data_IF_935198670348
#
_entry.id   IF_935198670348
#
_cell.length_a   1.000
_cell.length_b   1.000
_cell.length_c   1.000
_cell.angle_alpha   90.00
_cell.angle_beta   90.00
_cell.angle_gamma   90.00
#
_symmetry.space_group_name_H-M   'P 1'
#
loop_
_entity.id
_entity.type
_entity.pdbx_description
1 polymer ?
#
# COMPACT_ATOMS: atom_id res chain seq x y z
N UNK A 1 16.99 27.99 -10.14
CA UNK A 1 15.53 27.09 -10.70
C UNK A 1 15.17 26.50 -9.67
N UNK A 2 13.49 25.92 -9.65
CA UNK A 2 13.49 25.33 -9.03
C UNK A 2 13.29 24.11 -9.50
N UNK A 3 13.31 22.29 -8.88
CA UNK A 3 13.54 21.07 -9.35
C UNK A 3 11.63 20.65 -8.69
N UNK A 4 11.40 21.16 -7.89
CA UNK A 4 9.78 20.70 -7.70
C UNK A 4 8.99 21.92 -7.16
N UNK A 5 8.14 22.21 -7.79
CA UNK A 5 6.85 23.05 -7.46
C UNK A 5 5.44 22.36 -6.93
N UNK A 6 5.03 23.24 -6.17
CA UNK A 6 3.18 22.73 -6.06
C UNK A 6 2.96 24.42 -6.75
N UNK A 7 1.68 24.28 -7.55
CA UNK A 7 0.67 25.05 -7.75
C UNK A 7 -1.05 24.80 -7.19
N UNK A 8 -1.33 25.22 -5.89
CA UNK A 8 -2.81 25.40 -5.79
C UNK A 8 -3.47 26.05 -6.92
N UNK A 9 -5.14 25.29 -7.38
CA UNK A 9 -5.89 25.80 -8.05
C UNK A 9 -6.83 24.99 -7.73
N UNK A 10 -8.05 26.35 -7.43
CA UNK A 10 -9.56 25.92 -7.21
C UNK A 10 -9.17 25.01 -6.18
N UNK A 11 -9.70 24.14 -5.75
CA UNK A 11 -10.13 22.67 -4.62
C UNK A 11 -8.65 22.08 -4.62
N UNK A 12 -7.91 22.08 -5.37
CA UNK A 12 -6.80 20.97 -5.07
C UNK A 12 -5.31 21.78 -5.70
N UNK A 13 -4.72 20.94 -6.13
CA UNK A 13 -3.16 21.51 -5.98
C UNK A 13 -2.62 20.43 -7.53
N UNK A 14 -1.66 20.83 -8.16
CA UNK A 14 -0.71 20.36 -8.80
C UNK A 14 0.60 20.34 -8.88
N UNK A 15 1.03 19.09 -8.84
CA UNK A 15 2.62 18.99 -7.94
C UNK A 15 3.47 18.98 -9.77
N UNK A 16 4.65 19.88 -9.94
CA UNK A 16 5.74 19.36 -10.85
C UNK A 16 6.80 19.16 -10.51
N UNK A 17 7.23 17.98 -11.65
CA UNK A 17 9.23 17.45 -10.56
C UNK A 17 9.83 17.45 -11.95
N UNK A 18 10.56 18.03 -11.82
CA UNK A 18 11.71 18.80 -13.07
C UNK A 18 12.86 17.87 -13.08
N UNK A 19 12.96 17.20 -12.16
CA UNK A 19 14.69 16.17 -12.11
C UNK A 19 14.02 14.79 -11.57
N UNK A 20 15.20 13.89 -11.96
CA UNK A 20 14.87 12.74 -11.70
C UNK A 20 15.53 12.62 -9.85
N UNK A 21 13.77 11.93 -9.87
CA UNK A 21 14.68 11.78 -7.73
C UNK A 21 14.61 10.54 -7.83
N UNK A 22 15.77 9.80 -6.98
CA UNK A 22 15.82 8.80 -6.19
C UNK A 22 14.27 8.22 -5.32
N UNK A 23 14.26 6.71 -5.13
CA UNK A 23 13.23 6.04 -4.79
C UNK A 23 12.98 7.11 -3.37
N UNK A 24 13.80 7.08 -2.34
CA UNK A 24 13.86 7.65 -1.22
C UNK A 24 12.86 9.37 -1.38
N UNK A 25 13.39 9.75 -2.17
CA UNK A 25 12.87 11.23 -2.45
C UNK A 25 11.67 11.24 -2.97
N UNK A 26 11.38 10.49 -3.70
CA UNK A 26 9.96 9.97 -4.60
C UNK A 26 9.17 9.59 -3.30
N UNK A 27 9.39 8.81 -2.57
CA UNK A 27 8.58 8.19 -1.16
C UNK A 27 8.36 9.05 -0.09
N UNK A 28 9.09 9.76 -0.36
CA UNK A 28 9.38 11.27 0.73
C UNK A 28 8.16 11.97 0.15
N UNK A 29 8.33 12.74 -1.22
CA UNK A 29 7.72 13.75 -2.04
C UNK A 29 5.94 13.21 -1.98
N UNK A 30 5.49 11.70 -1.84
CA UNK A 30 4.40 10.99 -2.17
C UNK A 30 4.03 10.94 -0.74
N UNK A 31 4.36 11.02 0.53
CA UNK A 31 4.30 10.99 1.78
C UNK A 31 3.27 12.36 1.78
N UNK A 32 4.12 13.47 1.66
CA UNK A 32 3.56 14.94 1.89
C UNK A 32 2.59 14.84 1.02
N UNK A 33 2.12 14.64 -0.33
CA UNK A 33 1.10 14.24 -1.23
C UNK A 33 -0.27 13.75 -0.51
N UNK A 34 0.20 12.42 0.19
CA UNK A 34 -1.10 11.77 0.37
C UNK A 34 -1.70 12.29 1.68
N UNK A 35 -0.50 12.54 2.48
CA UNK A 35 -0.68 13.36 4.03
C UNK A 35 -1.77 14.59 3.57
N UNK A 36 -1.18 15.25 2.64
CA UNK A 36 -2.55 16.64 2.17
C UNK A 36 -3.59 16.43 1.56
N UNK A 37 -3.75 14.94 0.83
CA UNK A 37 -5.10 14.87 0.39
C UNK A 37 -5.75 13.99 1.37
N UNK A 38 -5.38 13.70 2.17
CA UNK A 38 -6.26 12.77 3.35
C UNK A 38 -6.32 11.27 3.27
N UNK A 39 -5.38 10.80 2.39
CA UNK A 39 -5.56 9.29 2.53
C UNK A 39 -4.50 8.81 2.85
N UNK A 40 -4.97 7.66 3.45
CA UNK A 40 -4.35 6.88 4.80
C UNK A 40 -3.39 6.28 3.59
N UNK A 41 -2.13 5.70 4.17
CA UNK A 41 -1.67 4.47 3.27
C UNK A 41 -0.97 3.07 4.93
N UNK A 42 -1.47 2.07 4.11
CA UNK A 42 -1.15 0.69 5.29
C UNK A 42 0.43 0.53 4.79
N UNK A 43 0.90 0.59 5.50
CA UNK A 43 2.28 -0.12 5.38
C UNK A 43 2.87 -1.10 5.30
N UNK A 44 3.60 -2.10 4.47
CA UNK A 44 3.54 -2.94 3.67
C UNK A 44 5.36 -3.58 3.86
N UNK A 45 5.51 -4.45 4.16
CA UNK A 45 6.82 -4.98 4.04
C UNK A 45 7.37 -4.67 2.87
N UNK A 46 8.60 -4.53 2.68
CA UNK A 46 9.35 -4.11 0.68
C UNK A 46 9.20 -5.55 0.22
N UNK A 47 8.32 -5.92 -0.60
CA UNK A 47 8.07 -7.16 -1.17
C UNK A 47 7.00 -7.97 -1.61
N UNK A 48 5.71 -6.85 -0.03
CA UNK A 48 4.51 -7.38 -0.14
C UNK A 48 3.91 -6.49 -0.99
N UNK A 49 3.11 -7.02 -1.65
CA UNK A 49 2.02 -5.93 -2.51
C UNK A 49 0.44 -6.03 -1.66
N UNK A 50 -0.54 -5.41 -1.84
CA UNK A 50 -1.74 -5.19 -0.54
C UNK A 50 -2.67 -4.25 -1.47
N UNK A 51 -3.62 -5.34 -1.67
CA UNK A 51 -4.68 -4.75 -2.71
C UNK A 51 -5.88 -5.20 -2.41
N UNK A 52 -7.25 -4.30 -2.35
CA UNK A 52 -8.49 -4.79 -2.20
C UNK A 52 -9.47 -4.34 -3.16
N UNK A 53 -10.34 -5.30 -3.16
CA UNK A 53 -11.84 -5.25 -4.42
C UNK A 53 -12.41 -5.19 -4.01
N UNK A 54 -13.65 -4.75 -3.88
CA UNK A 54 -14.86 -4.06 -3.83
C UNK A 54 -15.85 -4.74 -4.41
N UNK A 55 -17.25 -5.47 -4.33
CA UNK A 55 -18.20 -5.66 -5.26
C UNK A 55 -19.24 -6.79 -4.70
N UNK A 56 -20.59 -6.01 -4.67
CA UNK A 56 -21.91 -6.55 -4.70
C UNK A 56 -21.97 -6.54 -2.94
N UNK A 57 -21.24 -5.64 -1.98
CA UNK A 57 -20.78 -5.00 -0.63
C UNK A 57 -20.26 -6.37 -0.27
N UNK A 58 -19.47 -6.87 -0.82
CA UNK A 58 -18.25 -7.75 -0.03
C UNK A 58 -16.71 -7.24 -0.47
N UNK A 59 -15.63 -7.02 0.85
CA UNK A 59 -14.68 -6.31 0.56
C UNK A 59 -13.96 -7.79 0.40
N UNK A 60 -12.53 -7.88 -0.61
CA UNK A 60 -11.62 -8.67 -0.60
C UNK A 60 -10.34 -7.95 -0.70
N UNK A 61 -9.58 -8.64 0.35
CA UNK A 61 -8.02 -7.87 0.30
C UNK A 61 -7.32 -9.13 -0.11
N UNK A 62 -6.01 -8.95 -1.16
CA UNK A 62 -5.17 -9.75 -1.40
C UNK A 62 -3.65 -9.47 -0.91
N UNK A 63 -3.18 -10.28 -0.32
CA UNK A 63 -1.90 -10.08 0.33
C UNK A 63 -0.95 -10.89 -0.55
N UNK A 64 0.20 -10.32 -1.18
CA UNK A 64 0.86 -11.35 -2.70
C UNK A 64 2.37 -10.76 -1.68
N UNK A 65 2.97 -11.81 -1.18
CA UNK A 65 4.60 -12.17 -1.06
C UNK A 65 5.63 -11.83 -2.64
N UNK A 66 5.37 -11.00 -3.05
CA UNK A 66 6.44 -10.89 -4.17
C UNK A 66 7.86 -11.43 -4.19
N UNK A 67 8.55 -11.75 -3.18
CA UNK A 67 9.80 -11.57 -2.56
C UNK A 67 10.16 -13.51 -2.55
N UNK A 68 11.90 -13.46 -2.42
CA UNK A 68 12.15 -14.90 -2.46
C UNK A 68 12.19 -15.31 -0.89
N UNK A 69 11.36 -14.33 -0.03
CA UNK A 69 11.85 -14.73 1.34
C UNK A 69 10.31 -14.47 2.29
N UNK A 70 9.98 -15.47 3.45
CA UNK A 70 9.30 -15.01 3.88
C UNK A 70 8.98 -13.67 4.64
N UNK A 71 7.46 -12.95 4.16
CA UNK A 71 7.72 -11.84 4.99
C UNK A 71 6.07 -11.91 6.25
N UNK A 72 6.53 -11.10 6.97
CA UNK A 72 5.22 -10.37 7.81
C UNK A 72 4.47 -9.61 7.77
N UNK A 73 3.11 -9.39 7.76
CA UNK A 73 2.18 -8.61 7.78
C UNK A 73 1.60 -8.23 8.93
N UNK A 74 1.64 -7.33 10.14
CA UNK A 74 0.85 -7.17 11.35
C UNK A 74 -0.71 -6.02 10.93
N UNK A 75 -1.40 -6.59 12.14
CA UNK A 75 -2.86 -5.75 11.70
C UNK A 75 -3.64 -6.15 10.87
N UNK A 76 -4.21 -7.76 10.60
CA UNK A 76 -4.45 -8.11 9.69
C UNK A 76 -5.20 -9.08 10.28
N UNK A 77 -6.74 -8.55 9.78
CA UNK A 77 -7.59 -9.15 10.26
C UNK A 77 -8.99 -9.90 9.44
N UNK A 78 -10.30 -10.44 9.43
CA UNK A 78 -10.69 -11.00 8.50
C UNK A 78 -10.66 -13.16 8.12
N UNK A 79 -11.23 -13.65 7.32
CA UNK A 79 -11.43 -14.40 7.43
C UNK A 79 -10.61 -15.02 5.78
N UNK A 80 -9.52 -15.97 6.00
CA UNK A 80 -8.50 -16.51 5.02
C UNK A 80 -9.31 -17.53 4.14
N UNK A 81 -9.50 -17.32 2.85
CA UNK A 81 -10.04 -17.76 2.00
C UNK A 81 -9.23 -18.99 1.18
N UNK A 82 -8.24 -18.82 1.24
CA UNK A 82 -6.97 -20.33 1.00
C UNK A 82 -7.12 -21.06 1.64
N UNK A 83 -6.72 -20.65 3.31
CA UNK A 83 -6.54 -21.39 4.56
C UNK A 83 -7.75 -21.98 5.57
N UNK A 84 -8.42 -21.10 4.80
CA UNK A 84 -10.24 -21.35 5.42
C UNK A 84 -9.65 -20.82 7.44
N UNK A 85 -8.94 -19.89 7.23
CA UNK A 85 -8.72 -19.87 8.70
C UNK A 85 -9.41 -18.06 9.45
N UNK A 86 -9.68 -17.95 10.67
CA UNK A 86 -10.05 -16.75 10.85
C UNK A 86 -8.77 -16.45 11.65
N UNK A 87 -8.48 -14.86 10.61
CA UNK A 87 -7.21 -14.09 10.74
C UNK A 87 -7.49 -13.23 11.88
N UNK A 88 -6.86 -12.67 13.20
CA UNK A 88 -6.32 -11.78 13.82
C UNK A 88 -5.11 -11.43 14.23
N UNK A 89 -4.59 -10.69 14.20
CA UNK A 89 -2.94 -10.35 14.08
C UNK A 89 -1.87 -10.54 12.50
N UNK A 90 -0.83 -11.04 13.29
CA UNK A 90 0.28 -11.17 12.36
C UNK A 90 -0.18 -12.16 10.77
N UNK A 91 -0.11 -11.69 9.76
CA UNK A 91 -0.41 -13.04 8.46
C UNK A 91 1.54 -12.78 7.80
N UNK A 92 1.49 -14.69 8.15
CA UNK A 92 3.17 -14.79 7.76
C UNK A 92 2.82 -15.36 6.28
N UNK A 93 3.40 -15.14 5.79
CA UNK A 93 3.59 -15.20 3.86
C UNK A 93 4.76 -15.74 3.49
N UNK A 94 5.17 -17.11 3.20
CA UNK A 94 5.72 -17.70 2.72
C UNK A 94 6.34 -17.66 1.65
N UNK A 95 7.67 -18.05 0.87
CA UNK A 95 8.04 -17.11 -0.25
C UNK A 95 7.09 -17.32 -1.27
N UNK A 96 6.75 -16.18 -2.79
CA UNK A 96 6.21 -16.22 -3.20
C UNK A 96 4.03 -16.67 -2.58
N UNK A 97 3.80 -16.85 -1.67
CA UNK A 97 3.20 -17.07 -0.93
C UNK A 97 1.83 -15.79 -0.71
N UNK A 98 0.30 -16.30 -0.83
CA UNK A 98 -0.60 -15.90 -1.06
C UNK A 98 -1.63 -15.49 0.27
N UNK A 99 -2.45 -14.98 0.96
CA UNK A 99 -3.42 -14.63 1.31
C UNK A 99 -4.60 -14.26 0.70
N UNK A 100 -5.54 -14.03 0.80
CA UNK A 100 -6.48 -13.68 0.51
C UNK A 100 -8.41 -13.52 2.13
N UNK A 101 -8.15 -12.07 2.66
CA UNK A 101 -9.41 -12.06 3.31
C UNK A 101 -10.49 -11.17 3.10
N UNK A 102 -11.18 -11.93 3.56
CA UNK A 102 -13.02 -11.40 3.36
C UNK A 102 -13.06 -11.36 4.79
#
# INVERSE_FOLDING_TARGET
MPAVTVKDTGKGSAYYVAARLDNESMQNLFGRILKRAGVSIKRMPLGVECHTREADGKIYTFYLNCSEQEQSVSDVHGYDLITEKQMDGTLTLPKYGVAILA
#
